data_IF_978655455129
#
_entry.id   IF_978655455129
#
_cell.length_a   1.000
_cell.length_b   1.000
_cell.length_c   1.000
_cell.angle_alpha   90.00
_cell.angle_beta   90.00
_cell.angle_gamma   90.00
#
_symmetry.space_group_name_H-M   'P 1'
#
loop_
_entity.id
_entity.type
_entity.pdbx_description
1 polymer ?
#
# COMPACT_ATOMS: atom_id res chain seq x y z
N UNK A 1 -6.22 -59.56 65.88
CA UNK A 1 -7.68 -59.71 66.54
C UNK A 1 -8.19 -58.12 66.54
N UNK A 2 -9.42 -57.76 65.66
CA UNK A 2 -10.44 -58.72 65.06
C UNK A 2 -11.55 -57.41 64.14
N UNK A 3 -11.45 -57.97 62.88
CA UNK A 3 -12.47 -58.20 62.24
C UNK A 3 -13.94 -57.75 62.67
N UNK A 4 -14.60 -57.03 61.71
CA UNK A 4 -15.25 -57.44 60.48
C UNK A 4 -16.19 -55.80 60.43
N UNK A 5 -17.02 -55.68 59.56
CA UNK A 5 -17.71 -56.36 58.34
C UNK A 5 -18.19 -55.02 57.05
N UNK A 6 -18.23 -55.68 55.71
CA UNK A 6 -18.25 -54.98 54.35
C UNK A 6 -20.12 -55.46 54.56
N UNK A 7 -20.61 -54.13 53.81
CA UNK A 7 -22.00 -54.68 52.93
C UNK A 7 -21.62 -54.14 51.76
N UNK A 8 -21.52 -54.82 50.50
CA UNK A 8 -22.12 -54.41 49.30
C UNK A 8 -22.71 -55.41 48.38
N UNK A 9 -23.84 -54.90 47.47
CA UNK A 9 -24.03 -56.14 46.67
C UNK A 9 -25.11 -54.48 45.60
N UNK A 10 -24.84 -54.32 44.73
CA UNK A 10 -25.04 -54.76 42.86
C UNK A 10 -26.91 -54.59 42.74
N UNK A 11 -26.93 -54.15 41.55
CA UNK A 11 -26.57 -53.94 40.03
C UNK A 11 -27.98 -53.30 39.24
N UNK A 12 -27.17 -52.48 37.91
CA UNK A 12 -28.10 -52.24 37.28
C UNK A 12 -28.88 -53.23 36.50
N UNK A 13 -29.77 -53.10 34.85
CA UNK A 13 -30.32 -51.67 34.49
C UNK A 13 -31.87 -52.13 33.85
N UNK A 14 -32.48 -50.61 33.61
CA UNK A 14 -32.76 -50.46 32.28
C UNK A 14 -33.08 -49.06 31.55
N UNK A 15 -33.66 -48.74 30.26
CA UNK A 15 -33.67 -48.01 29.41
C UNK A 15 -35.11 -47.15 29.84
N UNK A 16 -35.24 -45.34 29.58
CA UNK A 16 -35.33 -45.06 28.49
C UNK A 16 -35.45 -43.42 28.35
N UNK A 17 -35.10 -43.35 26.95
CA UNK A 17 -35.24 -42.33 26.49
C UNK A 17 -35.87 -40.65 27.04
N UNK A 18 -34.78 -39.75 26.53
CA UNK A 18 -35.61 -38.75 26.13
C UNK A 18 -35.37 -37.52 27.14
N UNK A 19 -34.33 -36.37 26.63
CA UNK A 19 -34.82 -35.04 26.33
C UNK A 19 -34.13 -33.89 26.86
N UNK A 20 -32.95 -33.65 25.38
CA UNK A 20 -32.06 -32.27 26.37
C UNK A 20 -33.16 -31.28 26.33
N UNK A 21 -33.06 -30.45 27.14
CA UNK A 21 -33.61 -28.90 27.58
C UNK A 21 -31.89 -27.57 27.40
N UNK A 22 -32.07 -27.36 26.36
CA UNK A 22 -31.43 -26.02 25.83
C UNK A 22 -32.52 -24.97 26.06
N UNK A 23 -32.11 -24.12 26.96
CA UNK A 23 -33.24 -22.78 27.19
C UNK A 23 -32.09 -21.77 27.53
N UNK A 24 -31.67 -20.67 26.45
CA UNK A 24 -31.04 -19.36 26.58
C UNK A 24 -32.36 -18.74 25.44
N UNK A 25 -32.88 -17.63 26.43
CA UNK A 25 -33.83 -16.99 25.62
C UNK A 25 -33.83 -16.62 24.79
N UNK A 26 -33.57 -15.92 23.36
CA UNK A 26 -33.67 -15.03 22.70
C UNK A 26 -34.82 -14.24 22.58
N UNK A 27 -35.14 -13.32 23.09
CA UNK A 27 -36.61 -12.70 22.68
C UNK A 27 -36.39 -11.33 21.70
N UNK A 28 -36.33 -11.32 20.25
CA UNK A 28 -35.93 -10.17 19.51
C UNK A 28 -37.61 -9.74 19.30
N UNK A 29 -37.63 -8.59 19.94
CA UNK A 29 -38.35 -7.69 19.29
C UNK A 29 -38.04 -6.11 18.80
N UNK A 30 -37.61 -5.88 17.83
CA UNK A 30 -37.36 -4.15 17.60
C UNK A 30 -37.88 -5.03 16.07
N UNK A 31 -38.65 -4.65 15.58
CA UNK A 31 -39.29 -4.22 14.38
C UNK A 31 -39.87 -3.62 14.19
N UNK A 32 -39.44 -2.59 12.89
CA UNK A 32 -40.08 -1.85 12.02
C UNK A 32 -39.76 0.32 12.32
N UNK A 33 -39.00 0.38 12.15
CA UNK A 33 -38.50 1.94 11.57
C UNK A 33 -37.60 2.14 10.95
N UNK A 34 -36.30 1.19 10.42
CA UNK A 34 -35.54 1.44 9.18
C UNK A 34 -35.74 0.97 8.20
N UNK A 35 -37.10 0.80 7.67
CA UNK A 35 -37.42 0.01 6.23
C UNK A 35 -37.42 1.15 5.43
N UNK A 36 -37.11 2.34 5.85
CA UNK A 36 -38.00 3.28 5.01
C UNK A 36 -36.78 4.42 4.70
N UNK A 37 -35.75 4.39 5.01
CA UNK A 37 -34.70 4.74 4.88
C UNK A 37 -33.36 4.44 3.45
N UNK A 38 -33.71 2.95 3.24
CA UNK A 38 -32.93 2.29 2.50
C UNK A 38 -33.47 2.67 0.61
N UNK A 39 -34.41 3.26 0.38
CA UNK A 39 -34.77 3.40 -0.64
C UNK A 39 -34.29 4.45 -1.96
N UNK A 40 -33.01 4.60 -1.32
CA UNK A 40 -32.64 5.40 -2.47
C UNK A 40 -30.54 4.94 -2.77
N UNK A 41 -30.80 3.75 -2.30
CA UNK A 41 -29.01 3.23 -2.50
C UNK A 41 -28.94 2.24 -3.60
N UNK A 42 -28.03 2.64 -4.51
CA UNK A 42 -27.97 1.47 -5.71
C UNK A 42 -29.23 1.10 -6.25
N UNK A 43 -29.20 1.05 -7.83
CA UNK A 43 -30.08 1.06 -8.64
C UNK A 43 -29.70 -0.52 -8.68
N UNK A 44 -28.64 -1.43 -8.91
CA UNK A 44 -28.37 -2.73 -9.22
C UNK A 44 -28.94 -3.94 -8.43
N UNK A 45 -29.38 -3.38 -6.98
CA UNK A 45 -29.99 -4.23 -6.29
C UNK A 45 -31.53 -4.10 -6.48
N UNK A 46 -32.20 -3.44 -7.08
CA UNK A 46 -33.90 -3.64 -7.62
C UNK A 46 -34.55 -4.95 -7.92
N UNK A 47 -35.15 -5.38 -7.75
CA UNK A 47 -35.99 -6.59 -7.94
C UNK A 47 -36.28 -6.54 -9.41
N UNK A 48 -36.87 -5.06 -10.27
CA UNK A 48 -36.97 -5.39 -11.19
C UNK A 48 -35.71 -4.90 -12.68
N UNK A 49 -34.52 -4.52 -11.71
CA UNK A 49 -33.10 -4.73 -12.71
C UNK A 49 -33.16 -6.25 -12.78
N UNK A 50 -33.22 -7.00 -11.65
CA UNK A 50 -32.83 -8.19 -11.29
C UNK A 50 -33.78 -9.68 -12.98
N UNK A 51 -34.89 -8.54 -12.74
CA UNK A 51 -35.59 -9.90 -13.46
C UNK A 51 -35.60 -9.11 -15.10
N UNK A 52 -35.31 -8.08 -15.30
CA UNK A 52 -34.68 -7.91 -16.81
C UNK A 52 -33.35 -8.41 -17.23
N UNK A 53 -32.49 -8.51 -16.44
CA UNK A 53 -31.05 -9.20 -17.06
C UNK A 53 -31.32 -10.48 -17.20
N UNK A 54 -32.28 -11.05 -16.31
CA UNK A 54 -32.51 -12.73 -16.00
C UNK A 54 -33.56 -12.68 -17.99
N UNK A 55 -34.17 -12.14 -18.61
CA UNK A 55 -34.90 -12.32 -19.77
C UNK A 55 -33.80 -11.93 -20.83
N UNK A 56 -32.37 -11.69 -20.65
CA UNK A 56 -31.62 -10.89 -21.81
C UNK A 56 -31.21 -12.29 -21.94
N UNK A 57 -31.54 -13.41 -23.24
CA UNK A 57 -30.47 -14.52 -23.75
C UNK A 57 -29.49 -13.91 -24.44
N UNK A 58 -28.78 -12.98 -24.16
CA UNK A 58 -27.30 -12.71 -24.56
C UNK A 58 -26.05 -11.76 -23.63
N UNK A 59 -24.79 -12.27 -23.95
CA UNK A 59 -23.70 -12.48 -23.06
C UNK A 59 -23.42 -11.10 -22.73
N UNK A 60 -23.17 -11.49 -21.06
CA UNK A 60 -23.07 -10.79 -19.61
C UNK A 60 -22.03 -9.35 -20.38
N UNK A 61 -22.93 -7.81 -19.87
CA UNK A 61 -21.85 -6.75 -19.19
C UNK A 61 -21.00 -6.36 -20.51
N UNK A 62 -21.27 -4.74 -20.36
CA UNK A 62 -20.24 -3.83 -20.16
C UNK A 62 -19.26 -3.59 -21.12
N UNK A 63 -18.93 -2.84 -22.22
CA UNK A 63 -18.05 -2.63 -22.99
C UNK A 63 -17.95 -1.33 -22.91
N UNK A 64 -16.69 -0.72 -21.41
CA UNK A 64 -15.85 0.25 -21.59
C UNK A 64 -14.72 -0.01 -21.66
N UNK A 65 -13.62 0.90 -21.95
CA UNK A 65 -12.38 0.92 -22.10
C UNK A 65 -11.40 0.64 -21.10
N UNK A 66 -10.44 -0.48 -20.95
CA UNK A 66 -10.05 -1.48 -20.52
C UNK A 66 -9.48 -0.46 -19.56
N UNK A 67 -9.70 -1.04 -18.05
CA UNK A 67 -8.60 -0.97 -16.72
C UNK A 67 -8.38 0.50 -15.69
N UNK A 68 -9.78 1.06 -15.53
CA UNK A 68 -10.37 2.06 -14.41
C UNK A 68 -11.75 1.08 -14.33
N UNK A 69 -11.95 -0.05 -13.24
CA UNK A 69 -13.15 -0.40 -13.15
C UNK A 69 -13.08 -0.08 -11.18
N UNK A 70 -13.83 0.58 -11.32
CA UNK A 70 -14.41 1.12 -9.98
C UNK A 70 -15.92 1.56 -10.30
N UNK A 71 -16.85 1.76 -9.04
CA UNK A 71 -18.30 2.30 -9.52
C UNK A 71 -18.60 3.41 -10.46
N UNK A 72 -19.37 2.73 -10.95
CA UNK A 72 -20.22 3.98 -12.47
C UNK A 72 -20.61 5.06 -11.81
N UNK A 73 -20.14 6.19 -12.54
CA UNK A 73 -19.98 7.58 -12.35
C UNK A 73 -21.77 8.10 -12.02
N UNK A 74 -22.64 7.25 -12.79
CA UNK A 74 -24.27 7.20 -11.78
C UNK A 74 -24.24 6.80 -10.71
N UNK A 75 -23.37 6.10 -9.89
CA UNK A 75 -23.59 5.28 -8.97
C UNK A 75 -23.11 6.82 -7.47
N UNK A 76 -22.41 7.54 -8.19
CA UNK A 76 -22.09 8.37 -6.99
C UNK A 76 -23.26 8.88 -6.73
N UNK A 77 -23.58 8.56 -5.53
CA UNK A 77 -24.43 9.51 -4.75
C UNK A 77 -24.05 10.65 -4.21
N UNK A 78 -24.06 11.86 -4.78
CA UNK A 78 -24.03 12.78 -4.32
C UNK A 78 -23.84 13.66 -2.89
N UNK A 79 -24.06 12.32 -1.79
CA UNK A 79 -23.78 12.35 -0.41
C UNK A 79 -23.03 11.82 0.11
N UNK A 80 -22.04 12.11 0.41
CA UNK A 80 -20.69 11.99 1.07
C UNK A 80 -21.08 10.84 2.18
N UNK A 81 -21.10 9.84 1.84
CA UNK A 81 -21.61 8.31 2.80
C UNK A 81 -20.27 7.93 3.42
N UNK A 82 -18.69 8.33 3.16
CA UNK A 82 -18.12 8.43 3.21
C UNK A 82 -16.96 9.48 4.43
N UNK A 83 -18.21 10.52 4.55
CA UNK A 83 -17.16 11.94 5.10
C UNK A 83 -16.87 11.17 6.79
N UNK A 84 -17.01 10.97 7.23
CA UNK A 84 -17.30 10.58 8.56
C UNK A 84 -16.71 8.53 8.96
N UNK A 85 -16.37 8.03 7.68
CA UNK A 85 -16.22 6.46 7.63
C UNK A 85 -14.46 6.44 7.73
N UNK A 86 -14.25 6.54 8.89
CA UNK A 86 -13.26 6.05 9.66
C UNK A 86 -13.23 4.63 9.86
N UNK A 87 -13.86 3.56 8.76
CA UNK A 87 -14.32 2.84 9.80
C UNK A 87 -13.18 1.65 9.57
N UNK A 88 -12.89 0.79 10.59
CA UNK A 88 -11.89 -0.12 10.73
C UNK A 88 -12.17 -1.49 9.26
N UNK A 89 -12.05 -0.93 8.11
CA UNK A 89 -12.46 -2.04 6.96
C UNK A 89 -11.75 -0.94 5.98
N UNK A 90 -10.67 0.01 5.92
CA UNK A 90 -10.22 0.94 5.54
C UNK A 90 -8.34 0.33 5.94
N UNK A 91 -7.79 0.26 4.98
CA UNK A 91 -6.76 0.47 5.08
C UNK A 91 -5.91 1.80 5.21
N UNK A 92 -4.74 1.45 6.11
CA UNK A 92 -4.45 2.97 7.14
C UNK A 92 -4.07 4.30 5.56
N UNK A 93 -4.40 5.61 5.58
CA UNK A 93 -4.16 6.78 5.07
C UNK A 93 -3.04 7.50 5.64
N UNK A 94 -1.82 7.65 5.01
CA UNK A 94 -0.70 8.94 5.70
C UNK A 94 -0.80 9.73 6.23
N UNK A 95 -0.77 10.23 6.98
CA UNK A 95 -1.17 11.79 6.83
C UNK A 95 0.35 12.42 7.77
N UNK A 96 0.22 13.76 6.63
CA UNK A 96 1.62 13.79 6.59
C UNK A 96 1.80 15.84 7.38
N UNK A 97 2.93 15.46 7.74
CA UNK A 97 2.83 17.32 8.09
C UNK A 97 4.02 17.63 7.36
N UNK A 98 3.73 19.00 6.70
CA UNK A 98 4.73 19.93 6.10
C UNK A 98 6.09 19.82 6.19
N UNK A 99 6.23 19.53 7.76
CA UNK A 99 7.56 19.09 8.78
C UNK A 99 8.17 17.85 8.22
N UNK A 100 7.14 17.09 8.10
CA UNK A 100 7.56 15.55 7.91
C UNK A 100 8.10 15.23 6.17
N UNK A 101 7.53 16.02 5.47
CA UNK A 101 7.59 16.24 4.16
C UNK A 101 8.91 16.98 3.68
N UNK A 102 9.44 17.45 4.55
CA UNK A 102 10.75 18.32 4.43
C UNK A 102 12.04 17.09 5.10
N UNK A 103 11.50 16.54 5.78
CA UNK A 103 12.59 15.51 6.39
C UNK A 103 13.69 14.91 5.71
N UNK A 104 12.69 14.42 4.34
CA UNK A 104 13.04 13.17 3.26
C UNK A 104 14.35 13.41 2.51
N UNK A 105 15.18 12.68 2.87
CA UNK A 105 16.30 12.78 2.26
C UNK A 105 16.63 11.31 1.08
N UNK A 106 17.43 11.84 0.10
CA UNK A 106 18.32 10.70 -0.30
C UNK A 106 19.24 10.19 0.07
N UNK A 107 18.83 8.97 0.28
CA UNK A 107 19.85 7.81 1.29
C UNK A 107 20.11 6.67 0.40
N UNK A 108 21.51 6.09 0.55
CA UNK A 108 21.52 4.64 0.24
C UNK A 108 22.17 4.13 1.15
N UNK A 109 21.60 2.87 1.11
CA UNK A 109 22.22 1.91 2.19
C UNK A 109 23.46 0.96 1.20
N UNK A 110 24.85 0.89 1.92
CA UNK A 110 25.89 0.29 1.27
C UNK A 110 25.52 -1.20 1.40
N UNK A 111 25.60 -1.83 0.18
CA UNK A 111 25.11 -3.40 0.36
C UNK A 111 26.38 -4.33 0.92
N UNK A 112 26.20 -5.00 2.04
CA UNK A 112 26.86 -5.86 2.54
C UNK A 112 27.02 -7.69 2.11
N UNK A 113 25.96 -8.05 1.70
CA UNK A 113 26.15 -9.39 1.82
C UNK A 113 25.79 -9.97 0.11
N UNK A 114 26.56 -10.95 0.05
CA UNK A 114 26.73 -11.23 -1.47
C UNK A 114 24.88 -11.17 -2.58
N UNK A 115 23.52 -11.60 -1.52
CA UNK A 115 22.14 -11.33 -1.73
C UNK A 115 22.08 -9.65 -2.08
N UNK A 116 22.97 -8.37 -0.97
CA UNK A 116 22.63 -7.31 -1.02
C UNK A 116 23.07 -6.44 -2.58
N UNK A 117 24.05 -7.39 -3.09
CA UNK A 117 25.16 -6.82 -4.21
C UNK A 117 24.32 -7.23 -4.88
N UNK A 118 23.71 -8.16 -5.05
CA UNK A 118 23.22 -8.77 -6.37
C UNK A 118 21.56 -8.17 -6.46
N UNK A 119 20.92 -8.00 -5.07
CA UNK A 119 19.56 -7.09 -5.39
C UNK A 119 20.16 -5.57 -6.05
N UNK A 120 21.03 -4.80 -5.21
CA UNK A 120 21.02 -3.77 -5.57
C UNK A 120 22.10 -3.34 -7.27
N UNK A 121 22.53 -4.46 -7.65
CA UNK A 121 23.32 -4.38 -8.97
C UNK A 121 22.03 -4.82 -9.74
N UNK A 122 21.18 -5.38 -9.54
CA UNK A 122 20.06 -5.59 -10.48
C UNK A 122 19.20 -4.37 -10.61
N UNK A 123 18.68 -3.57 -9.41
CA UNK A 123 18.08 -2.25 -9.29
C UNK A 123 18.35 -1.33 -10.21
N UNK A 124 20.17 -0.98 -9.85
CA UNK A 124 21.01 -0.23 -10.67
C UNK A 124 21.01 -0.17 -12.05
N UNK A 125 20.70 -1.75 -12.86
CA UNK A 125 20.78 -2.09 -13.97
C UNK A 125 19.49 -1.64 -14.46
N UNK A 126 18.44 -2.26 -14.14
CA UNK A 126 17.00 -1.79 -14.19
C UNK A 126 16.99 -0.29 -14.65
N UNK A 127 17.03 0.51 -13.77
CA UNK A 127 16.92 1.67 -13.98
C UNK A 127 17.90 2.29 -15.05
N UNK A 128 18.96 1.87 -14.74
CA UNK A 128 20.07 2.35 -16.18
C UNK A 128 19.28 2.13 -17.45
N UNK A 129 18.88 0.74 -17.51
CA UNK A 129 18.00 0.11 -19.03
C UNK A 129 16.69 1.03 -19.26
N UNK A 130 16.36 1.15 -18.57
CA UNK A 130 14.85 2.12 -17.97
C UNK A 130 15.64 3.88 -18.91
N UNK A 131 15.86 4.46 -17.86
CA UNK A 131 16.51 5.69 -18.05
C UNK A 131 17.12 5.77 -19.92
N UNK A 132 17.53 4.92 -20.03
CA UNK A 132 18.29 4.84 -21.50
C UNK A 132 16.73 5.22 -22.65
N UNK A 133 15.62 4.23 -22.14
CA UNK A 133 14.66 3.87 -22.94
C UNK A 133 13.94 5.29 -22.78
N UNK A 134 13.35 5.74 -21.57
CA UNK A 134 12.62 6.82 -21.23
C UNK A 134 13.28 7.72 -21.71
N UNK A 135 15.14 8.07 -22.19
CA UNK A 135 15.74 9.05 -22.58
C UNK A 135 15.66 10.32 -20.91
N UNK A 136 15.43 9.87 -20.34
CA UNK A 136 15.41 10.46 -18.65
C UNK A 136 17.44 10.48 -18.36
N UNK A 137 17.28 11.48 -18.00
CA UNK A 137 18.74 12.14 -17.46
C UNK A 137 18.65 12.70 -16.78
N UNK A 138 19.04 12.41 -15.19
CA UNK A 138 18.81 13.02 -14.03
C UNK A 138 20.11 14.11 -14.24
N UNK A 139 19.43 15.50 -15.03
CA UNK A 139 20.23 16.64 -15.65
C UNK A 139 20.12 17.43 -14.42
N UNK A 140 21.07 17.99 -13.30
CA UNK A 140 20.78 19.54 -12.82
C UNK A 140 20.79 20.50 -13.20
N UNK A 141 19.73 21.32 -13.97
CA UNK A 141 19.92 22.60 -14.57
C UNK A 141 20.60 23.83 -13.99
N UNK A 142 21.69 24.12 -14.12
CA UNK A 142 22.90 25.15 -13.83
C UNK A 142 22.10 26.48 -13.17
N UNK A 143 22.53 27.17 -12.43
CA UNK A 143 22.00 28.56 -11.92
C UNK A 143 21.87 29.49 -13.02
N UNK A 144 23.11 29.61 -13.47
CA UNK A 144 23.26 30.25 -14.27
C UNK A 144 22.22 30.28 -15.94
N UNK A 145 21.28 29.23 -16.01
CA UNK A 145 20.12 28.85 -16.89
C UNK A 145 18.79 29.51 -16.47
N UNK A 146 18.90 28.88 -14.97
CA UNK A 146 17.77 29.40 -14.02
C UNK A 146 17.38 31.03 -13.87
N UNK A 147 18.46 31.35 -13.94
CA UNK A 147 18.47 33.00 -13.91
C UNK A 147 17.57 33.59 -15.46
N UNK A 148 17.66 32.86 -16.33
CA UNK A 148 17.35 33.42 -17.44
C UNK A 148 15.94 33.54 -17.71
N UNK A 149 15.36 34.61 -18.37
CA UNK A 149 14.13 34.84 -17.97
C UNK A 149 13.46 35.24 -19.73
N UNK A 150 12.56 34.43 -20.59
CA UNK A 150 12.12 33.39 -19.94
C UNK A 150 13.05 32.19 -19.88
N UNK A 151 13.23 30.95 -18.99
CA UNK A 151 14.10 29.77 -19.25
C UNK A 151 14.07 28.85 -20.35
N UNK A 152 14.83 28.21 -21.32
CA UNK A 152 14.73 27.99 -22.17
C UNK A 152 14.63 26.41 -22.15
N UNK A 153 13.27 26.35 -21.69
CA UNK A 153 12.54 24.96 -21.63
C UNK A 153 12.80 24.03 -22.83
N UNK A 154 12.00 25.22 -23.80
CA UNK A 154 12.23 23.80 -25.09
C UNK A 154 13.05 23.49 -25.60
N UNK A 155 14.29 24.05 -25.84
CA UNK A 155 15.77 23.45 -25.62
C UNK A 155 16.03 22.48 -24.82
N UNK A 156 15.86 22.61 -23.47
CA UNK A 156 16.33 21.87 -22.24
C UNK A 156 15.76 20.49 -22.84
N UNK A 157 14.78 20.55 -23.27
CA UNK A 157 13.76 18.81 -23.57
C UNK A 157 14.42 18.83 -24.70
N UNK A 158 14.46 19.41 -25.62
CA UNK A 158 14.75 18.79 -26.88
C UNK A 158 16.55 18.27 -27.00
N UNK A 159 17.16 18.92 -26.11
CA UNK A 159 18.31 18.22 -25.93
C UNK A 159 18.78 16.47 -24.78
N UNK A 160 17.14 16.90 -24.44
CA UNK A 160 16.91 15.37 -23.63
C UNK A 160 17.30 15.83 -21.99
N UNK A 161 17.82 16.62 -21.80
CA UNK A 161 17.94 17.19 -20.20
C UNK A 161 16.74 17.44 -19.56
N UNK A 162 15.93 17.84 -19.96
CA UNK A 162 14.31 18.18 -19.03
C UNK A 162 13.29 16.77 -19.80
N UNK A 163 12.46 16.55 -18.69
CA UNK A 163 11.56 16.31 -19.12
C UNK A 163 10.45 17.08 -19.32
N UNK A 164 9.22 16.33 -20.30
CA UNK A 164 8.03 16.89 -20.11
C UNK A 164 6.85 16.49 -19.35
N UNK A 165 5.84 17.16 -18.64
CA UNK A 165 4.88 16.35 -17.90
C UNK A 165 4.46 15.08 -18.30
N UNK A 166 4.11 14.99 -19.78
CA UNK A 166 3.73 13.71 -20.41
C UNK A 166 4.70 12.48 -20.02
N UNK A 167 6.21 13.08 -20.36
CA UNK A 167 7.59 11.73 -20.49
C UNK A 167 7.56 11.44 -18.32
N UNK A 168 7.05 12.10 -17.54
CA UNK A 168 6.69 12.35 -15.72
C UNK A 168 5.77 11.34 -15.50
N UNK A 169 4.62 11.48 -16.40
CA UNK A 169 3.48 11.11 -16.21
C UNK A 169 3.70 9.53 -16.35
N UNK A 170 4.81 9.14 -17.79
CA UNK A 170 4.46 8.17 -18.32
C UNK A 170 5.69 7.01 -17.71
N UNK A 171 5.99 7.65 -17.72
CA UNK A 171 7.37 6.81 -16.03
C UNK A 171 6.99 6.42 -14.86
N UNK A 172 6.51 7.66 -14.37
CA UNK A 172 5.52 7.51 -12.78
C UNK A 172 4.41 5.88 -12.63
N UNK A 173 3.18 6.21 -13.80
CA UNK A 173 2.24 5.52 -14.03
C UNK A 173 3.35 4.38 -14.62
N UNK A 174 3.96 3.70 -15.33
CA UNK A 174 4.41 2.76 -15.35
C UNK A 174 5.05 1.87 -14.61
N UNK A 175 6.18 2.63 -13.89
CA UNK A 175 6.80 2.26 -12.74
C UNK A 175 6.19 2.06 -11.77
N UNK A 176 5.10 2.59 -11.39
CA UNK A 176 3.83 2.59 -10.13
C UNK A 176 2.78 1.32 -10.25
N UNK A 177 2.91 0.85 -11.47
CA UNK A 177 2.36 -0.08 -12.45
C UNK A 177 2.73 -1.77 -11.94
N UNK A 178 3.51 -1.62 -11.41
CA UNK A 178 4.73 -2.64 -10.72
C UNK A 178 4.87 -2.68 -9.34
N UNK A 179 5.53 -1.21 -8.98
CA UNK A 179 5.57 -0.94 -7.38
C UNK A 179 5.16 -1.67 -6.31
N UNK A 180 3.15 -1.77 -7.20
CA UNK A 180 2.60 -2.55 -5.69
C UNK A 180 2.80 -4.35 -5.86
N UNK A 181 3.39 -4.63 -6.77
CA UNK A 181 3.11 -6.09 -6.93
C UNK A 181 4.24 -6.67 -5.37
N UNK A 182 5.13 -6.27 -5.25
CA UNK A 182 5.85 -6.75 -4.47
C UNK A 182 5.46 -7.57 -3.23
N UNK A 183 4.97 -6.20 -2.09
CA UNK A 183 4.13 -6.18 -1.06
C UNK A 183 2.82 -7.10 -0.80
N UNK A 184 2.10 -7.13 -2.25
CA UNK A 184 0.91 -8.41 -2.35
C UNK A 184 1.86 -9.63 -2.86
N UNK A 185 2.83 -10.07 -2.64
CA UNK A 185 3.20 -11.23 -3.34
C UNK A 185 3.99 -12.13 -1.85
N UNK A 186 4.48 -10.95 -1.46
CA UNK A 186 4.97 -11.29 0.20
C UNK A 186 4.06 -11.28 0.96
N UNK A 187 2.93 -10.34 1.28
CA UNK A 187 1.98 -10.25 2.03
C UNK A 187 0.95 -11.82 1.53
N UNK A 188 0.69 -12.23 0.21
CA UNK A 188 0.36 -13.55 0.07
C UNK A 188 0.81 -15.04 0.53
N UNK A 189 2.10 -15.22 -0.11
CA UNK A 189 3.01 -16.12 0.59
C UNK A 189 3.38 -16.31 1.96
N UNK A 190 3.42 -15.24 2.99
CA UNK A 190 3.27 -15.07 4.11
C UNK A 190 2.14 -15.66 4.80
N UNK A 191 0.87 -15.25 4.29
CA UNK A 191 -0.41 -15.41 4.67
C UNK A 191 -0.93 -17.03 4.14
N UNK A 192 -0.89 -17.36 3.14
CA UNK A 192 -0.71 -19.16 2.77
C UNK A 192 -0.09 -19.56 4.01
N UNK A 193 1.49 -19.43 4.27
CA UNK A 193 2.30 -20.20 5.45
C UNK A 193 1.93 -20.38 6.93
N UNK A 194 0.83 -18.71 7.13
CA UNK A 194 0.37 -18.50 8.13
C UNK A 194 -0.78 -19.70 8.26
N UNK A 195 -1.82 -19.63 7.64
CA UNK A 195 -2.46 -21.18 7.24
C UNK A 195 -1.92 -22.21 7.90
N UNK A 196 -1.14 -22.37 6.51
CA UNK A 196 -1.02 -24.13 6.31
C UNK A 196 -0.16 -24.72 7.79
N UNK A 197 0.33 -23.79 8.15
CA UNK A 197 1.44 -23.64 9.79
C UNK A 197 0.96 -23.62 10.89
N UNK A 198 -0.90 -23.02 10.55
CA UNK A 198 -1.49 -22.77 11.87
C UNK A 198 -0.52 -21.89 12.64
N UNK A 199 0.15 -20.83 12.28
CA UNK A 199 0.80 -19.79 13.21
C UNK A 199 0.82 -18.65 13.01
N UNK A 200 0.66 -17.64 13.87
CA UNK A 200 0.70 -16.38 13.49
C UNK A 200 1.72 -15.80 13.02
N UNK A 201 1.41 -15.11 12.16
CA UNK A 201 2.48 -14.04 10.80
C UNK A 201 3.32 -13.08 12.02
N UNK A 202 2.87 -12.83 12.86
CA UNK A 202 3.63 -11.61 13.56
C UNK A 202 3.46 -10.14 13.07
N UNK A 203 2.71 -9.73 11.96
CA UNK A 203 2.38 -8.57 11.79
C UNK A 203 2.79 -8.09 10.36
N UNK A 204 3.42 -8.93 9.63
CA UNK A 204 3.96 -9.15 8.25
C UNK A 204 3.22 -8.70 7.43
N UNK A 205 1.69 -9.21 7.18
CA UNK A 205 1.37 -9.89 6.12
C UNK A 205 0.40 -8.02 5.99
N UNK A 206 0.09 -7.53 7.05
CA UNK A 206 -0.80 -5.95 7.58
C UNK A 206 0.26 -5.41 6.04
N UNK A 207 1.77 -4.84 7.01
CA UNK A 207 2.42 -3.99 6.43
C UNK A 207 2.51 -3.97 4.85
N UNK A 208 2.79 -5.22 4.33
CA UNK A 208 3.18 -5.96 3.20
C UNK A 208 2.11 -5.36 2.56
N UNK A 209 0.86 -5.82 2.54
CA UNK A 209 -0.58 -5.62 2.13
C UNK A 209 -0.89 -4.30 2.01
N UNK A 210 -0.45 -3.23 2.92
CA UNK A 210 -0.90 -1.79 2.95
C UNK A 210 0.21 -1.14 2.02
N UNK A 211 1.62 -1.69 1.94
CA UNK A 211 2.59 -1.06 0.95
C UNK A 211 2.20 -1.09 -0.32
N UNK A 212 1.83 -2.27 -0.94
CA UNK A 212 0.55 -2.94 -2.47
C UNK A 212 -0.53 -1.91 -2.11
N UNK A 213 -0.90 -1.77 -1.75
CA UNK A 213 -2.29 -0.95 -1.81
C UNK A 213 -1.98 0.61 -1.81
N UNK A 214 -0.66 1.25 -1.17
CA UNK A 214 -0.46 2.70 -1.03
C UNK A 214 0.61 2.82 -2.46
N UNK A 215 1.04 1.92 -2.82
CA UNK A 215 1.64 1.85 -4.90
C UNK A 215 0.22 2.07 -5.23
N UNK A 216 -0.22 1.15 -5.35
CA UNK A 216 -1.64 1.27 -5.77
C UNK A 216 -2.36 2.47 -6.13
N UNK A 217 -2.51 2.79 -4.88
CA UNK A 217 -3.21 4.66 -5.01
C UNK A 217 -2.07 5.15 -5.45
N UNK A 218 -0.75 5.49 -5.50
CA UNK A 218 0.33 6.30 -6.49
C UNK A 218 -0.25 5.90 -8.09
N UNK A 219 -0.60 4.69 -8.77
CA UNK A 219 -1.00 4.60 -9.62
C UNK A 219 -2.17 5.32 -10.13
N UNK A 220 -3.21 4.55 -9.29
CA UNK A 220 -4.37 5.33 -9.36
C UNK A 220 -4.86 6.70 -9.49
N UNK A 221 -3.62 7.61 -8.65
CA UNK A 221 -4.05 8.83 -8.50
C UNK A 221 -3.00 9.81 -9.91
N UNK A 222 -1.89 9.19 -10.37
CA UNK A 222 -1.81 9.82 -11.31
C UNK A 222 -2.19 9.74 -13.06
N UNK A 223 -3.09 8.20 -12.80
CA UNK A 223 -4.34 8.00 -13.88
C UNK A 223 -4.92 8.39 -14.04
N UNK A 224 -5.64 9.31 -12.75
CA UNK A 224 -6.50 10.61 -13.19
C UNK A 224 -5.83 11.62 -13.83
N UNK A 225 -4.91 11.81 -14.33
CA UNK A 225 -3.93 13.13 -15.05
C UNK A 225 -3.76 12.72 -16.21
N UNK A 226 -3.27 11.63 -16.36
CA UNK A 226 -3.09 10.75 -17.76
C UNK A 226 -3.47 9.38 -17.64
N UNK A 227 -4.28 9.00 -18.84
CA UNK A 227 -4.59 7.49 -19.17
C UNK A 227 -3.73 6.59 -19.86
N UNK A 228 -3.06 5.72 -19.67
CA UNK A 228 -2.12 4.79 -20.78
C UNK A 228 -2.47 4.79 -21.87
N UNK A 229 -2.05 4.54 -22.96
CA UNK A 229 -2.62 4.13 -24.41
C UNK A 229 -2.46 2.79 -24.41
N UNK A 230 -2.98 2.11 -24.93
CA UNK A 230 -2.72 0.43 -25.39
C UNK A 230 -1.66 0.02 -25.21
N UNK A 231 -0.81 1.09 -26.11
CA UNK A 231 0.76 0.25 -26.22
C UNK A 231 1.47 -0.21 -24.53
N UNK A 232 1.04 1.13 -23.72
CA UNK A 232 1.71 1.36 -22.22
C UNK A 232 0.89 0.25 -21.80
N UNK A 233 -0.69 0.46 -21.67
CA UNK A 233 -1.04 -1.01 -21.25
C UNK A 233 -0.31 -2.45 -21.62
N UNK A 234 -0.54 -2.34 -22.80
CA UNK A 234 0.55 -4.17 -23.15
C UNK A 234 1.69 -4.32 -22.63
N UNK A 235 2.59 -2.78 -22.67
CA UNK A 235 4.02 -3.01 -21.74
C UNK A 235 3.75 -3.50 -20.15
N UNK A 236 2.73 -2.71 -19.52
CA UNK A 236 2.28 -3.12 -18.00
C UNK A 236 2.05 -4.79 -18.28
N UNK A 237 1.39 -5.10 -18.75
CA UNK A 237 0.79 -6.38 -18.52
C UNK A 237 2.48 -7.87 -18.79
N UNK A 238 3.21 -7.40 -19.80
CA UNK A 238 3.95 -7.92 -20.08
C UNK A 238 4.96 -7.51 -19.37
N UNK A 239 5.48 -6.64 -18.45
CA UNK A 239 6.40 -6.48 -17.15
C UNK A 239 5.62 -6.93 -16.24
N UNK A 240 4.44 -6.86 -15.53
CA UNK A 240 3.95 -7.78 -14.65
C UNK A 240 4.17 -8.90 -14.30
N UNK A 241 3.54 -9.60 -15.92
CA UNK A 241 3.69 -10.98 -15.92
C UNK A 241 5.12 -11.67 -15.84
N UNK A 242 6.13 -11.09 -16.66
CA UNK A 242 7.61 -10.92 -16.12
C UNK A 242 7.82 -10.93 -14.54
N UNK A 243 7.77 -9.67 -14.21
CA UNK A 243 8.18 -9.13 -12.55
C UNK A 243 7.78 -10.02 -11.76
N UNK A 244 5.92 -10.28 -11.60
CA UNK A 244 5.31 -10.90 -10.71
C UNK A 244 6.17 -12.65 -10.65
N UNK A 245 6.29 -13.24 -11.60
CA UNK A 245 7.08 -14.43 -11.51
C UNK A 245 8.42 -14.40 -11.12
N UNK A 246 9.17 -13.37 -11.36
CA UNK A 246 10.44 -13.39 -10.84
C UNK A 246 10.29 -13.07 -9.47
N UNK A 247 9.56 -12.30 -9.13
CA UNK A 247 9.46 -11.51 -7.55
C UNK A 247 8.82 -12.83 -6.68
N UNK A 248 7.75 -13.52 -7.36
CA UNK A 248 7.77 -14.52 -6.44
C UNK A 248 8.46 -15.94 -6.00
N UNK A 249 9.16 -16.41 -6.97
CA UNK A 249 10.49 -16.84 -6.81
C UNK A 249 11.83 -16.54 -6.24
N UNK A 250 11.84 -15.29 -6.13
CA UNK A 250 12.48 -14.74 -5.52
C UNK A 250 12.15 -14.78 -3.76
N UNK A 251 11.00 -14.11 -3.54
CA UNK A 251 10.55 -13.66 -2.20
C UNK A 251 10.53 -15.26 -1.55
N UNK A 252 10.34 -16.29 -2.56
CA UNK A 252 10.21 -18.05 -2.23
C UNK A 252 11.60 -18.90 -1.70
N UNK A 253 12.69 -18.29 -2.27
CA UNK A 253 13.61 -19.04 -1.78
C UNK A 253 14.42 -18.25 -0.83
N UNK A 254 14.25 -16.70 -1.32
CA UNK A 254 15.43 -15.65 0.43
C UNK A 254 14.34 -14.52 -0.62
N UNK A 255 13.43 -14.74 1.03
CA UNK A 255 12.51 -13.12 1.10
C UNK A 255 13.23 -11.86 1.51
N UNK A 256 14.53 -12.01 2.30
CA UNK A 256 15.74 -11.20 2.95
C UNK A 256 16.54 -10.46 1.84
N UNK A 257 16.59 -11.01 0.31
CA UNK A 257 17.24 -10.36 -1.37
C UNK A 257 15.91 -10.03 -1.31
N UNK A 258 14.70 -10.29 -1.66
CA UNK A 258 13.14 -9.66 -2.03
C UNK A 258 13.54 -8.44 -1.41
N UNK A 259 13.26 -8.61 0.03
CA UNK A 259 13.07 -7.45 0.86
C UNK A 259 14.37 -6.09 0.74
N UNK A 260 15.48 -6.56 0.27
CA UNK A 260 16.35 -5.93 0.11
C UNK A 260 16.50 -5.36 -1.43
N UNK A 261 15.68 -5.86 -2.49
CA UNK A 261 15.75 -5.53 -3.74
C UNK A 261 14.47 -4.66 -3.66
N UNK A 262 13.36 -4.54 -3.10
CA UNK A 262 12.09 -3.45 -3.08
C UNK A 262 13.10 -2.51 -2.32
N UNK A 263 13.35 -2.55 -1.36
CA UNK A 263 14.01 -1.17 -0.62
C UNK A 263 14.79 -0.46 -1.46
N UNK A 264 15.98 -1.35 -2.09
CA UNK A 264 16.72 -0.27 -3.13
C UNK A 264 16.12 0.25 -4.45
N UNK A 265 14.59 -0.25 -4.73
CA UNK A 265 13.73 0.22 -5.57
C UNK A 265 13.36 1.88 -4.93
N UNK A 266 13.13 1.66 -4.10
CA UNK A 266 12.40 2.81 -3.45
C UNK A 266 14.08 3.93 -2.55
N UNK A 267 14.82 3.78 -3.01
CA UNK A 267 15.98 4.56 -2.77
C UNK A 267 15.94 5.24 -4.18
N UNK A 268 15.77 4.23 -4.93
CA UNK A 268 15.67 5.20 -6.67
C UNK A 268 14.20 5.47 -6.70
N UNK A 269 13.33 5.53 -6.15
CA UNK A 269 12.03 6.24 -6.39
C UNK A 269 12.02 7.41 -5.21
N UNK A 270 12.59 7.41 -4.16
CA UNK A 270 12.47 8.60 -3.57
C UNK A 270 13.81 9.83 -3.99
N UNK A 271 14.98 9.37 -5.17
CA UNK A 271 15.37 9.73 -5.78
C UNK A 271 14.71 10.71 -7.16
N UNK A 272 14.34 9.83 -7.26
CA UNK A 272 13.38 10.16 -8.64
C UNK A 272 12.13 11.37 -8.50
N UNK A 273 11.63 11.03 -7.39
CA UNK A 273 10.71 11.69 -6.37
C UNK A 273 10.94 13.27 -6.16
N UNK A 274 12.75 13.32 -5.47
CA UNK A 274 13.15 14.47 -5.27
C UNK A 274 13.56 15.20 -6.41
N UNK A 275 14.40 14.65 -7.35
CA UNK A 275 14.48 15.10 -8.87
C UNK A 275 13.27 16.11 -9.02
N UNK A 276 11.93 15.50 -9.00
CA UNK A 276 10.33 16.05 -9.78
C UNK A 276 10.38 17.12 -8.85
N UNK A 277 10.45 16.95 -7.83
CA UNK A 277 10.12 17.87 -6.98
C UNK A 277 10.84 18.96 -7.14
N UNK A 278 12.07 19.67 -7.27
CA UNK A 278 12.98 20.20 -7.53
C UNK A 278 12.83 20.70 -8.63
N UNK A 279 12.75 20.11 -10.06
CA UNK A 279 12.17 20.73 -11.15
C UNK A 279 10.87 21.37 -11.22
N UNK A 280 9.85 20.67 -10.35
CA UNK A 280 8.68 21.61 -9.66
C UNK A 280 8.58 23.02 -9.42
N UNK A 281 9.89 22.68 -8.41
CA UNK A 281 9.87 24.64 -7.72
C UNK A 281 10.66 25.16 -8.16
N UNK A 282 11.53 24.74 -9.10
CA UNK A 282 12.40 25.71 -10.30
C UNK A 282 11.56 26.00 -11.48
N UNK A 283 10.27 25.81 -11.59
CA UNK A 283 9.44 25.98 -12.58
C UNK A 283 10.09 25.60 -13.73
N UNK A 284 10.44 24.45 -14.12
CA UNK A 284 11.24 23.71 -15.41
C UNK A 284 9.86 22.66 -15.89
N UNK A 285 8.44 22.52 -14.73
CA UNK A 285 7.42 21.84 -15.23
C UNK A 285 6.53 22.57 -15.05
N UNK A 286 6.07 23.88 -16.34
CA UNK A 286 5.21 24.63 -16.28
C UNK A 286 3.86 24.27 -16.13
N UNK A 287 3.44 23.04 -16.80
CA UNK A 287 2.20 22.64 -17.27
C UNK A 287 1.63 21.63 -15.75
N UNK A 288 2.54 21.74 -14.87
CA UNK A 288 2.34 21.34 -13.45
C UNK A 288 2.36 22.77 -12.07
N UNK A 289 2.48 23.79 -12.64
CA UNK A 289 2.75 24.73 -11.31
C UNK A 289 1.75 24.88 -10.83
N UNK A 290 0.76 25.06 -11.42
CA UNK A 290 -0.59 25.52 -10.68
C UNK A 290 -2.20 24.52 -10.68
N UNK A 291 -1.36 23.09 -11.31
CA UNK A 291 -2.11 22.25 -11.61
C UNK A 291 -3.03 21.69 -9.69
N UNK A 292 -4.10 21.40 -9.55
CA UNK A 292 -4.59 21.17 -8.58
C UNK A 292 -4.43 19.87 -7.94
N UNK A 293 -4.44 19.25 -7.11
CA UNK A 293 -4.24 17.78 -6.46
C UNK A 293 -5.69 17.44 -7.21
N UNK A 294 -5.57 15.82 -7.29
CA UNK A 294 -6.68 15.13 -7.68
C UNK A 294 -7.38 14.88 -6.25
N UNK A 295 -8.59 14.87 -6.60
CA UNK A 295 -9.60 14.53 -5.45
C UNK A 295 -9.19 13.15 -4.59
N UNK A 296 -9.10 12.18 -5.52
CA UNK A 296 -8.34 10.70 -4.87
C UNK A 296 -7.30 11.22 -4.16
N UNK A 297 -6.65 12.21 -4.05
CA UNK A 297 -4.89 12.17 -4.01
C UNK A 297 -5.14 12.99 -2.23
N UNK A 298 -6.54 14.18 -2.62
CA UNK A 298 -6.94 14.84 -1.37
C UNK A 298 -7.41 13.70 -0.31
N UNK A 299 -8.44 13.10 -0.97
CA UNK A 299 -9.32 12.15 -0.01
C UNK A 299 -8.16 10.95 0.69
N UNK A 300 -7.20 10.28 -0.25
CA UNK A 300 -6.26 9.66 0.71
C UNK A 300 -5.36 9.88 1.35
N UNK A 301 -4.39 11.05 1.11
CA UNK A 301 -3.45 12.00 1.82
C UNK A 301 -3.95 12.60 2.82
N UNK A 302 -5.09 12.87 2.82
CA UNK A 302 -6.13 13.88 3.75
C UNK A 302 -5.26 15.34 3.70
N UNK A 303 -4.82 15.72 2.55
CA UNK A 303 -4.54 16.88 2.32
C UNK A 303 -5.36 18.68 1.98
N UNK A 304 -5.26 19.18 2.09
CA UNK A 304 -6.27 20.70 2.07
C UNK A 304 -6.64 20.83 0.48
N UNK A 305 -8.02 21.10 0.53
CA UNK A 305 -8.95 20.81 -0.51
C UNK A 305 -7.93 22.29 -1.83
N UNK A 306 -7.52 22.92 -1.22
CA UNK A 306 -6.53 23.94 -2.07
C UNK A 306 -5.29 23.43 -2.64
N UNK A 307 -4.63 22.01 -2.37
CA UNK A 307 -3.42 21.44 -2.67
C UNK A 307 -3.05 21.63 -4.12
N UNK A 308 -1.99 21.40 -4.14
CA UNK A 308 -1.60 21.34 -5.32
C UNK A 308 -0.85 20.18 -5.75
N UNK A 309 -0.73 19.83 -7.12
CA UNK A 309 0.05 18.55 -7.78
C UNK A 309 1.42 18.73 -6.81
N UNK A 310 2.00 19.22 -6.70
CA UNK A 310 3.44 19.15 -5.81
C UNK A 310 3.31 18.44 -4.37
N UNK A 311 2.38 19.02 -3.83
CA UNK A 311 1.50 18.73 -2.28
C UNK A 311 1.37 17.10 -2.85
N UNK A 312 0.94 16.74 -3.58
CA UNK A 312 0.45 14.69 -3.68
C UNK A 312 2.32 14.51 -4.20
N UNK A 313 2.85 14.95 -5.09
CA UNK A 313 4.35 14.46 -5.23
C UNK A 313 5.29 14.66 -4.30
N UNK A 314 4.98 15.23 -3.20
CA UNK A 314 6.00 15.41 -1.81
C UNK A 314 5.13 14.07 -0.92
N UNK A 315 3.89 14.12 -0.87
CA UNK A 315 3.37 12.70 0.02
C UNK A 315 3.65 11.69 -0.63
N UNK A 316 3.63 10.89 -1.92
CA UNK A 316 4.23 9.87 -2.61
C UNK A 316 5.81 9.85 -2.09
N UNK A 317 6.39 10.43 -2.39
CA UNK A 317 7.74 10.51 -2.01
C UNK A 317 8.36 10.32 -0.28
N UNK A 318 7.09 10.86 0.12
CA UNK A 318 7.25 10.53 1.95
C UNK A 318 6.99 8.85 2.02
N UNK A 319 6.16 8.43 1.41
CA UNK A 319 5.59 6.77 1.31
C UNK A 319 7.07 5.77 0.92
N UNK A 320 7.54 6.41 -0.37
CA UNK A 320 8.64 5.65 -0.84
C UNK A 320 9.93 5.77 0.02
N UNK A 321 9.93 7.10 0.96
CA UNK A 321 10.94 6.98 1.92
C UNK A 321 9.98 5.92 3.24
N UNK A 322 8.87 5.96 3.65
CA UNK A 322 8.64 4.47 4.31
C UNK A 322 8.94 3.53 3.83
N UNK A 323 8.78 3.01 2.76
CA UNK A 323 8.95 1.59 2.14
C UNK A 323 10.13 1.23 1.95
N UNK A 324 11.36 2.08 1.94
CA UNK A 324 12.62 2.07 1.46
C UNK A 324 13.15 2.06 2.79
N UNK A 325 12.54 2.77 3.78
CA UNK A 325 13.05 2.21 5.19
C UNK A 325 12.39 1.05 6.22
N UNK A 326 11.21 0.04 5.97
CA UNK A 326 10.55 -0.34 6.19
C UNK A 326 11.13 -1.73 5.34
N UNK A 327 11.07 -1.87 4.37
CA UNK A 327 11.75 -3.03 3.38
C UNK A 327 13.64 -3.34 3.91
N UNK A 328 14.01 -2.29 3.99
CA UNK A 328 15.33 -2.79 4.70
C UNK A 328 15.80 -2.96 6.07
N UNK A 329 14.60 -2.58 6.95
CA UNK A 329 14.17 -3.01 8.23
C UNK A 329 14.03 -4.58 8.19
N UNK A 330 13.13 -4.58 7.55
CA UNK A 330 12.58 -5.90 7.35
C UNK A 330 13.46 -7.01 6.52
N UNK A 331 14.63 -7.00 5.68
CA UNK A 331 15.61 -7.53 5.71
C UNK A 331 16.65 -7.82 6.11
N UNK A 332 16.35 -6.95 7.58
CA UNK A 332 17.66 -7.33 8.82
C UNK A 332 16.69 -8.35 9.37
N UNK A 333 15.64 -8.77 9.57
CA UNK A 333 15.40 -9.57 10.35
C UNK A 333 15.00 -11.17 9.87
N UNK A 334 15.47 -11.82 10.93
CA UNK A 334 14.98 -13.37 11.13
C UNK A 334 13.45 -13.52 10.33
N UNK A 335 13.28 -13.64 9.24
CA UNK A 335 12.34 -13.92 8.78
C UNK A 335 11.52 -15.19 9.29
N UNK A 336 12.00 -15.78 10.08
CA UNK A 336 10.89 -17.59 10.95
C UNK A 336 10.98 -16.86 12.13
N UNK A 337 11.35 -16.02 12.80
CA UNK A 337 11.36 -16.06 13.91
C UNK A 337 10.87 -14.87 14.97
N UNK A 338 10.98 -13.27 13.86
CA UNK A 338 11.34 -12.16 14.23
C UNK A 338 9.77 -11.44 14.28
N UNK A 339 9.25 -10.63 15.09
CA UNK A 339 8.03 -10.20 14.63
C UNK A 339 8.48 -8.86 14.55
N UNK A 340 7.30 -7.85 13.61
CA UNK A 340 7.27 -7.20 12.48
C UNK A 340 7.47 -6.05 13.43
N UNK A 341 8.02 -5.09 13.74
CA UNK A 341 8.24 -3.80 14.55
C UNK A 341 7.43 -3.15 14.37
N UNK A 342 6.94 -2.44 13.07
CA UNK A 342 6.40 -1.72 12.26
C UNK A 342 4.58 -2.36 12.87
N UNK A 343 4.48 -3.09 13.01
CA UNK A 343 2.83 -3.70 13.13
C UNK A 343 2.13 -2.75 14.45
N UNK A 344 3.30 -2.55 15.40
CA UNK A 344 2.82 -2.12 16.69
C UNK A 344 2.45 -0.49 16.96
N UNK A 345 3.50 0.11 15.75
CA UNK A 345 3.46 1.70 15.88
C UNK A 345 4.62 1.81 14.40
N UNK A 346 4.11 3.10 13.75
CA UNK A 346 5.30 3.55 12.59
C UNK A 346 6.75 4.10 13.03
N UNK A 347 7.37 4.06 12.31
CA UNK A 347 8.59 4.76 12.89
C UNK A 347 8.23 6.29 12.83
N UNK A 348 9.30 7.07 13.40
CA UNK A 348 8.87 8.33 13.77
C UNK A 348 9.27 9.16 12.06
N UNK A 349 9.09 10.30 11.74
CA UNK A 349 9.13 10.98 10.25
C UNK A 349 10.54 10.92 10.12
N UNK A 350 11.13 11.49 11.27
CA UNK A 350 12.81 11.77 11.16
C UNK A 350 13.53 10.37 10.69
N UNK A 351 13.20 9.12 11.55
CA UNK A 351 13.99 7.62 11.13
C UNK A 351 13.44 7.51 9.86
N UNK A 352 12.21 7.74 9.26
CA UNK A 352 11.75 6.78 8.35
C UNK A 352 12.74 7.91 6.73
N UNK A 353 12.72 9.74 7.71
CA UNK A 353 13.40 10.62 6.31
C UNK A 353 14.73 10.31 6.31
N UNK A 354 15.72 10.31 7.73
CA UNK A 354 17.08 10.58 7.69
C UNK A 354 17.83 9.41 8.00
N UNK A 355 17.09 7.92 7.91
CA UNK A 355 17.60 6.79 8.10
C UNK A 355 17.31 6.25 6.95
N UNK A 356 17.96 4.71 6.31
CA UNK A 356 17.74 3.65 5.41
C UNK A 356 17.06 2.78 5.90
N UNK A 357 17.10 2.56 7.03
CA UNK A 357 16.29 1.39 7.77
C UNK A 357 16.99 1.29 8.92
N UNK A 358 16.32 0.28 9.98
CA UNK A 358 16.47 -0.12 11.19
C UNK A 358 17.57 -1.52 10.76
N UNK A 359 19.22 -1.70 12.14
CA UNK A 359 19.66 -2.69 12.06
C UNK A 359 18.48 -3.76 12.75
N UNK A 360 18.35 -4.94 13.23
CA UNK A 360 17.65 -6.09 13.79
C UNK A 360 18.03 -5.58 15.02
N UNK A 361 18.69 -5.23 16.02
CA UNK A 361 19.19 -4.56 17.27
C UNK A 361 17.98 -3.60 17.34
N UNK A 362 18.12 -2.51 16.70
CA UNK A 362 17.67 -1.06 16.68
C UNK A 362 15.88 -1.81 16.43
N UNK A 363 15.62 -2.66 15.44
CA UNK A 363 13.94 -3.04 15.23
C UNK A 363 13.47 -3.99 16.92
N UNK A 364 14.03 -4.72 17.28
CA UNK A 364 13.90 -5.15 19.00
C UNK A 364 14.13 -4.29 19.93
N UNK A 365 14.61 -3.08 19.90
CA UNK A 365 14.40 -1.98 20.68
C UNK A 365 13.02 -1.23 20.29
N UNK A 366 13.19 -0.78 19.15
CA UNK A 366 12.69 0.10 18.43
C UNK A 366 10.43 -0.66 18.95
N UNK A 367 10.57 -1.82 18.77
CA UNK A 367 9.30 -2.86 19.11
C UNK A 367 8.75 -2.96 20.89
N UNK A 368 10.33 -3.57 21.76
CA UNK A 368 10.31 -3.39 23.07
C UNK A 368 9.91 -1.61 23.42
N UNK A 369 10.31 -0.78 23.14
CA UNK A 369 9.55 0.83 23.24
C UNK A 369 8.18 0.81 23.20
N UNK A 370 7.66 0.68 22.01
CA UNK A 370 6.45 0.40 21.57
C UNK A 370 5.63 0.08 22.54
N UNK A 371 5.84 -1.52 22.69
CA UNK A 371 5.05 -2.22 23.95
C UNK A 371 5.08 -1.73 24.85
N UNK A 372 5.77 -1.19 25.69
CA UNK A 372 6.21 -0.78 26.83
C UNK A 372 5.34 0.68 26.70
N UNK A 373 5.11 0.91 25.19
CA UNK A 373 4.00 2.36 25.87
C UNK A 373 2.81 1.96 25.34
N UNK A 374 2.40 1.11 24.68
CA UNK A 374 0.60 0.23 24.61
C UNK A 374 0.84 -0.11 26.16
N UNK A 375 1.07 -0.71 26.93
CA UNK A 375 0.90 -1.13 28.17
C UNK A 375 0.52 -0.15 29.05
N UNK A 376 1.51 1.70 29.14
CA UNK A 376 1.25 2.37 29.99
C UNK A 376 -0.03 2.74 29.37
N UNK A 377 -0.59 3.21 28.31
CA UNK A 377 -1.29 3.81 27.81
C UNK A 377 -2.39 2.92 28.02
N UNK A 378 -2.56 1.82 28.20
CA UNK A 378 -4.10 0.95 28.60
C UNK A 378 -3.89 0.77 30.00
N UNK A 379 -2.86 0.99 30.91
CA UNK A 379 -2.82 1.07 32.65
C UNK A 379 -3.52 2.34 32.64
N UNK A 380 -2.96 3.60 32.14
CA UNK A 380 -3.65 4.74 32.43
C UNK A 380 -5.15 4.78 32.37
N UNK A 381 -5.82 4.02 31.36
CA UNK A 381 -7.01 4.67 30.65
C UNK A 381 -8.19 3.29 31.84
N UNK A 382 -7.17 3.09 32.62
CA UNK A 382 -7.52 1.54 33.69
C UNK A 382 -8.00 2.44 34.85
N UNK A 383 -7.96 3.67 35.15
CA UNK A 383 -8.08 4.17 36.58
C UNK A 383 -8.14 5.63 36.33
#
# INVERSE_FOLDING_TARGET
>A
MSTLTIRTIMARPMLSTSRIMCARSFTSTRTLSQATQLRHNSLSLQPRAREADERRHETTVGSEGKGVEGPHPKDQTSVNALSDATGPWTLFNPIYTDKELNTVQVIERTPVTAGDKVAKGIVKSLRRVFDVITRYTPYEVPESVLKQNPIPIAQLRADGKLLSDHKWLFRIILLESVAGVPGMVGGTLRHLRSMRLLKRDGGWIHTLLEEAENERMHLLTFMTIAQPNWFTRALVLAAQGVFYNAFFLTYLFSPKVAHRFVAALEEEAVRTYTHCVKDMESGLIPEWQDKPAPRIAIDYWRLPSDAKLIDVIKAVRADEATHRFVNHSLANLDQKRDFNPFALAEASPEDRGLKWGYTREESALFAQRQQQKLIEESTQQTH
#
